data_IF_921736272559
#
_entry.id   IF_921736272559
#
_cell.length_a   1.000
_cell.length_b   1.000
_cell.length_c   1.000
_cell.angle_alpha   90.00
_cell.angle_beta   90.00
_cell.angle_gamma   90.00
#
_symmetry.space_group_name_H-M   'P 1'
#
loop_
_entity.id
_entity.type
_entity.pdbx_description
1 polymer ?
#
# COMPACT_ATOMS: atom_id res chain seq x y z
N UNK A 1 2.97 -18.14 -12.56
CA UNK A 1 3.69 -17.26 -13.31
C UNK A 1 4.64 -16.04 -12.90
N UNK A 2 5.87 -16.05 -13.49
CA UNK A 2 6.88 -15.38 -13.82
C UNK A 2 6.49 -13.38 -13.16
N UNK A 3 5.15 -12.99 -13.33
CA UNK A 3 5.20 -11.97 -12.68
C UNK A 3 4.57 -11.77 -10.62
N UNK A 4 4.08 -12.81 -10.68
CA UNK A 4 3.59 -13.27 -9.11
C UNK A 4 4.88 -13.60 -8.68
N UNK A 5 6.55 -14.12 -9.21
CA UNK A 5 7.61 -13.88 -8.33
C UNK A 5 8.01 -13.02 -8.35
N UNK A 6 7.78 -11.75 -9.24
CA UNK A 6 8.64 -10.42 -9.43
C UNK A 6 7.88 -9.61 -8.36
N UNK A 7 6.72 -9.78 -8.28
CA UNK A 7 5.89 -9.30 -7.12
C UNK A 7 6.21 -9.54 -5.94
N UNK A 8 7.03 -11.41 -5.54
CA UNK A 8 7.35 -11.52 -4.33
C UNK A 8 8.26 -11.21 -4.23
N UNK A 9 9.12 -11.25 -5.02
CA UNK A 9 10.60 -10.74 -4.71
C UNK A 9 10.49 -9.06 -4.29
N UNK A 10 9.91 -8.50 -4.73
CA UNK A 10 9.44 -6.95 -5.02
C UNK A 10 8.92 -6.99 -3.11
N UNK A 11 8.18 -7.64 -3.03
CA UNK A 11 7.66 -7.29 -1.78
C UNK A 11 8.54 -7.99 -0.54
N UNK A 12 9.34 -8.74 -0.43
CA UNK A 12 10.81 -9.08 0.10
C UNK A 12 11.15 -8.07 0.34
N UNK A 13 11.88 -7.16 -0.06
CA UNK A 13 12.87 -5.96 -0.31
C UNK A 13 11.77 -4.72 0.00
N UNK A 14 10.67 -4.40 -0.26
CA UNK A 14 9.97 -3.63 0.26
C UNK A 14 9.63 -3.74 2.19
N UNK A 15 9.64 -4.81 2.32
CA UNK A 15 9.43 -5.41 3.87
C UNK A 15 10.80 -4.83 4.89
N UNK A 16 11.52 -5.34 3.85
CA UNK A 16 12.88 -4.46 4.84
C UNK A 16 13.26 -3.21 4.57
N UNK A 17 12.79 -2.68 3.15
CA UNK A 17 13.11 -0.94 3.04
C UNK A 17 11.80 -0.05 3.87
N UNK A 18 11.09 -0.89 4.03
CA UNK A 18 9.57 -0.08 4.86
C UNK A 18 10.39 -0.24 6.26
N UNK A 19 10.69 -1.04 7.07
CA UNK A 19 11.18 -1.55 8.04
C UNK A 19 12.31 -0.01 8.48
N UNK A 20 13.31 -0.02 7.28
CA UNK A 20 14.25 0.73 7.62
C UNK A 20 14.18 2.47 7.95
N UNK A 21 13.18 2.21 6.75
CA UNK A 21 12.36 3.86 6.50
C UNK A 21 11.74 4.11 7.80
N UNK A 22 10.60 3.16 8.47
CA UNK A 22 9.89 3.46 9.79
C UNK A 22 10.81 3.98 11.14
N UNK A 23 11.85 3.00 10.92
CA UNK A 23 13.43 3.37 11.71
C UNK A 23 13.99 5.16 11.80
N UNK A 24 13.86 5.27 10.70
CA UNK A 24 15.08 5.96 10.19
C UNK A 24 13.59 7.50 10.32
N UNK A 25 12.56 7.69 10.17
CA UNK A 25 11.28 8.54 9.29
C UNK A 25 10.60 8.46 10.65
N UNK A 26 9.73 10.09 10.98
CA UNK A 26 8.55 9.20 11.79
C UNK A 26 7.73 8.43 11.17
N UNK A 27 6.63 7.68 11.97
CA UNK A 27 6.18 6.62 11.30
C UNK A 27 4.69 7.23 10.17
N UNK A 28 4.25 8.06 10.57
CA UNK A 28 3.31 9.25 9.63
C UNK A 28 4.03 9.16 8.32
N UNK A 29 5.11 10.28 8.11
CA UNK A 29 5.79 10.80 7.41
C UNK A 29 5.85 9.71 6.48
N UNK A 30 6.44 8.81 7.04
CA UNK A 30 6.94 7.45 6.22
C UNK A 30 5.36 7.22 5.47
N UNK A 31 4.59 6.54 6.15
CA UNK A 31 3.26 6.06 5.60
C UNK A 31 3.05 6.60 4.29
N UNK A 32 3.04 8.38 4.28
CA UNK A 32 2.91 9.37 3.89
C UNK A 32 3.06 9.28 2.28
N UNK A 33 4.90 8.82 2.72
CA UNK A 33 5.99 8.70 1.43
C UNK A 33 5.29 7.88 0.65
N UNK A 34 5.16 6.72 1.32
CA UNK A 34 5.26 5.36 0.65
C UNK A 34 3.59 5.07 0.16
N UNK A 35 2.82 5.57 0.48
CA UNK A 35 1.31 6.39 -0.14
C UNK A 35 0.75 6.63 -1.08
N UNK A 36 1.84 8.04 -0.81
CA UNK A 36 2.58 8.75 -2.64
C UNK A 36 2.81 8.10 -3.63
N UNK A 37 3.97 7.06 -3.50
CA UNK A 37 4.68 6.44 -4.60
C UNK A 37 3.98 5.44 -4.83
N UNK A 38 2.97 4.82 -4.01
CA UNK A 38 2.28 3.63 -4.58
C UNK A 38 1.14 4.26 -5.46
N UNK A 39 0.32 5.47 -5.18
CA UNK A 39 -0.89 6.31 -6.23
C UNK A 39 0.24 6.44 -7.68
N UNK A 40 1.09 6.65 -7.50
CA UNK A 40 2.16 7.39 -8.59
C UNK A 40 2.37 6.15 -9.54
N UNK A 41 2.86 4.72 -8.80
CA UNK A 41 2.84 3.51 -9.64
C UNK A 41 2.45 3.54 -9.82
N UNK A 42 0.86 3.17 -9.15
CA UNK A 42 -0.50 2.48 -9.33
C UNK A 42 -1.41 3.07 -11.01
N UNK A 43 -0.81 4.84 -10.80
CA UNK A 43 -0.96 5.57 -12.21
C UNK A 43 -0.32 5.40 -13.30
N UNK A 44 1.15 4.20 -13.59
CA UNK A 44 2.03 4.62 -14.24
C UNK A 44 1.64 2.93 -14.68
N UNK A 45 1.09 1.94 -14.08
CA UNK A 45 0.17 0.88 -14.62
C UNK A 45 -1.08 0.99 -15.10
N UNK A 46 -1.51 1.89 -15.24
CA UNK A 46 -2.62 2.59 -15.95
C UNK A 46 -2.50 2.39 -17.32
N UNK A 47 -1.23 3.65 -17.38
CA UNK A 47 -0.89 4.39 -18.89
C UNK A 47 -0.06 2.68 -19.58
N UNK A 48 1.05 1.99 -18.76
CA UNK A 48 1.98 1.29 -19.65
C UNK A 48 1.88 0.28 -19.22
N UNK A 49 0.45 -0.35 -18.93
CA UNK A 49 0.47 -1.83 -18.48
C UNK A 49 0.70 -2.50 -20.46
N UNK A 50 0.85 -2.14 -21.56
CA UNK A 50 1.26 -2.64 -22.71
C UNK A 50 2.37 -3.19 -22.77
N UNK A 51 3.50 -2.02 -22.14
CA UNK A 51 4.76 -2.65 -22.51
C UNK A 51 5.10 -3.68 -21.38
N UNK A 52 5.58 -4.58 -22.16
CA UNK A 52 5.91 -5.95 -21.13
C UNK A 52 7.06 -5.77 -20.36
N UNK A 53 7.69 -4.72 -20.42
CA UNK A 53 9.16 -4.56 -19.67
C UNK A 53 8.76 -3.77 -18.33
N UNK A 54 8.34 -2.67 -18.63
CA UNK A 54 7.49 -1.64 -18.06
C UNK A 54 6.65 -2.15 -16.85
N UNK A 55 5.74 -3.19 -17.62
CA UNK A 55 4.77 -3.73 -16.54
C UNK A 55 5.27 -5.39 -15.67
N UNK A 56 6.62 -5.28 -16.10
CA UNK A 56 7.35 -6.43 -15.07
C UNK A 56 7.98 -5.26 -14.12
N UNK A 57 8.62 -4.38 -14.19
CA UNK A 57 9.53 -3.48 -13.22
C UNK A 57 8.28 -2.89 -12.51
N UNK A 58 6.86 -2.08 -12.87
CA UNK A 58 6.05 -1.76 -12.14
C UNK A 58 5.42 -2.65 -10.97
N UNK A 59 5.12 -3.72 -11.27
CA UNK A 59 4.75 -5.06 -10.93
C UNK A 59 5.88 -5.41 -9.36
N UNK A 60 6.92 -5.18 -9.70
CA UNK A 60 8.10 -5.49 -8.45
C UNK A 60 8.30 -4.42 -7.81
N UNK A 61 7.49 -2.88 -7.95
CA UNK A 61 7.92 -1.64 -7.22
C UNK A 61 6.52 -1.43 -6.96
N UNK A 62 5.49 -1.81 -7.52
CA UNK A 62 3.66 -2.21 -6.33
C UNK A 62 3.94 -3.39 -5.33
N UNK A 63 4.66 -4.04 -5.22
CA UNK A 63 4.74 -5.27 -4.65
C UNK A 63 6.02 -4.78 -3.49
N UNK A 64 6.91 -4.32 -3.96
CA UNK A 64 7.99 -3.70 -2.91
C UNK A 64 6.89 -2.61 -1.69
N UNK A 65 6.54 -1.48 -2.92
CA UNK A 65 5.38 -0.75 -2.18
C UNK A 65 4.31 -0.96 -1.12
N UNK A 66 3.51 -2.15 -1.47
CA UNK A 66 2.56 -2.75 -0.87
C UNK A 66 3.27 -3.34 0.71
N UNK A 67 4.20 -4.01 0.54
CA UNK A 67 4.97 -4.85 2.13
C UNK A 67 5.47 -3.43 2.83
N UNK A 68 5.97 -2.33 1.82
CA UNK A 68 7.04 -1.07 2.63
C UNK A 68 5.67 -0.43 3.44
N UNK A 69 4.28 -0.62 3.06
CA UNK A 69 3.94 0.55 3.78
C UNK A 69 2.99 -0.03 5.19
N UNK A 70 3.25 -1.45 5.32
CA UNK A 70 2.87 -1.90 6.47
C UNK A 70 3.22 -1.66 7.51
N UNK A 71 4.68 -2.10 7.72
CA UNK A 71 5.80 -1.43 8.67
C UNK A 71 5.93 -0.12 9.71
N UNK A 72 5.77 0.86 8.84
CA UNK A 72 5.31 2.79 9.76
C UNK A 72 4.06 2.46 9.95
N UNK A 73 2.67 1.82 9.02
CA UNK A 73 1.34 1.34 9.51
C UNK A 73 1.47 1.02 11.19
N UNK A 74 2.23 -0.02 11.52
CA UNK A 74 2.22 -0.71 12.65
C UNK A 74 2.81 -0.51 13.47
N UNK A 75 3.30 0.32 13.38
CA UNK A 75 3.97 1.33 14.26
C UNK A 75 3.53 2.38 14.86
N UNK A 76 2.74 3.31 14.07
CA UNK A 76 2.05 4.33 14.39
C UNK A 76 0.50 3.55 15.61
N UNK A 77 0.10 2.34 14.87
CA UNK A 77 -1.03 1.79 15.46
C UNK A 77 -0.57 1.49 16.97
N UNK A 78 0.81 0.97 16.96
CA UNK A 78 1.38 0.48 18.64
C UNK A 78 1.22 1.46 19.24
N UNK A 79 2.62 2.65 18.70
CA UNK A 79 2.31 3.43 19.50
C UNK A 79 1.14 4.73 19.88
N UNK A 80 0.10 4.24 19.35
CA UNK A 80 -1.31 4.69 19.48
C UNK A 80 -2.30 4.37 20.78
N UNK A 81 -1.80 2.53 20.42
CA UNK A 81 -2.53 1.56 21.89
C UNK A 81 -1.65 1.25 23.04
N UNK A 82 -0.76 2.58 23.60
CA UNK A 82 -0.28 2.06 24.41
C UNK A 82 -0.96 1.73 25.56
N UNK A 83 -0.17 0.98 26.34
CA UNK A 83 -1.26 -0.05 27.47
C UNK A 83 -2.05 -0.93 26.81
N UNK A 84 -1.82 -1.26 25.49
CA UNK A 84 -2.94 -2.44 24.71
C UNK A 84 -2.13 -2.83 23.74
N UNK A 85 -1.02 -2.85 23.49
CA UNK A 85 -0.27 -3.30 22.60
C UNK A 85 -0.97 -4.94 21.36
N UNK A 86 -1.04 -5.58 22.58
CA UNK A 86 -1.97 -6.53 21.84
C UNK A 86 -3.11 -6.77 21.30
N UNK A 87 -3.87 -5.87 21.46
CA UNK A 87 -5.72 -4.66 21.36
C UNK A 87 -5.04 -4.22 20.00
N UNK A 88 -3.99 -3.64 19.53
CA UNK A 88 -3.53 -2.82 18.68
C UNK A 88 -3.12 -3.64 17.44
N UNK A 89 -2.47 -4.59 18.23
CA UNK A 89 -1.69 -5.99 16.75
C UNK A 89 -3.23 -6.37 16.30
N UNK A 90 -3.75 -6.63 17.30
CA UNK A 90 -5.34 -7.63 16.72
C UNK A 90 -6.32 -6.86 15.67
N UNK A 91 -6.11 -5.34 16.20
CA UNK A 91 -7.03 -4.00 15.50
C UNK A 91 -6.27 -3.93 13.28
N UNK A 92 -4.96 -4.43 13.96
CA UNK A 92 -3.93 -3.55 12.42
C UNK A 92 -4.37 -5.42 11.45
N UNK A 93 -4.34 -5.92 12.54
CA UNK A 93 -4.30 -7.42 11.71
C UNK A 93 -6.16 -7.53 10.59
N UNK A 94 -7.03 -7.45 11.62
CA UNK A 94 -7.95 -7.01 11.28
C UNK A 94 -8.34 -5.80 10.24
N UNK A 95 -7.83 -4.67 10.11
CA UNK A 95 -7.87 -3.60 9.31
C UNK A 95 -7.16 -3.97 7.96
N UNK A 96 -6.22 -4.79 7.86
CA UNK A 96 -5.44 -5.49 6.59
C UNK A 96 -6.32 -6.39 6.01
N UNK A 97 -7.37 -7.28 6.47
CA UNK A 97 -7.67 -8.02 6.59
C UNK A 97 -9.35 -7.78 5.48
N UNK A 98 -10.04 -6.67 6.21
CA UNK A 98 -10.79 -5.69 5.63
C UNK A 98 -10.18 -4.84 4.39
N UNK A 99 -9.09 -4.37 4.17
CA UNK A 99 -8.52 -4.20 2.93
C UNK A 99 -8.53 -4.81 1.86
N UNK A 100 -7.84 -6.02 2.17
CA UNK A 100 -7.76 -7.24 1.24
C UNK A 100 -8.87 -7.76 0.95
N UNK A 101 -10.06 -7.41 1.49
CA UNK A 101 -11.02 -8.20 0.56
C UNK A 101 -12.00 -6.86 0.01
N UNK A 102 -11.71 -5.56 0.72
CA UNK A 102 -12.53 -4.67 -0.14
C UNK A 102 -11.68 -4.01 -1.74
N UNK A 103 -9.96 -4.43 -1.54
CA UNK A 103 -9.03 -4.16 -3.00
C UNK A 103 -9.63 -5.54 -3.68
N UNK A 104 -10.09 -6.36 -3.20
CA UNK A 104 -9.98 -7.76 -4.11
C UNK A 104 -11.82 -7.11 -4.72
N UNK A 105 -12.73 -6.43 -3.92
CA UNK A 105 -13.90 -6.75 -4.25
C UNK A 105 -14.45 -5.38 -5.22
N UNK A 106 -13.47 -4.01 -4.81
CA UNK A 106 -13.34 -3.08 -5.95
C UNK A 106 -12.51 -3.20 -6.76
N UNK A 107 -11.36 -4.00 -7.06
CA UNK A 107 -10.41 -3.94 -8.48
C UNK A 107 -11.24 -5.14 -9.20
N UNK A 108 -12.31 -5.99 -8.48
CA UNK A 108 -12.79 -6.67 -9.51
C UNK A 108 -14.28 -5.98 -10.33
N UNK A 109 -14.77 -5.34 -9.90
CA UNK A 109 -16.12 -4.74 -10.47
C UNK A 109 -15.41 -3.90 -12.35
N UNK A 110 -14.58 -3.50 -12.14
CA UNK A 110 -14.30 -3.12 -13.49
C UNK A 110 -14.15 -4.13 -14.68
N UNK A 111 -13.73 -5.18 -14.11
CA UNK A 111 -13.73 -6.78 -14.95
C UNK A 111 -14.86 -6.94 -15.15
N UNK A 112 -15.90 -6.78 -14.26
CA UNK A 112 -17.12 -7.42 -14.37
C UNK A 112 -17.84 -6.60 -15.13
N UNK A 113 -17.58 -5.41 -15.59
CA UNK A 113 -18.33 -4.41 -16.46
C UNK A 113 -17.26 -4.50 -17.84
N UNK A 114 -16.59 -5.40 -18.14
CA UNK A 114 -15.79 -5.42 -19.28
C UNK A 114 -14.26 -4.73 -19.73
N UNK A 115 -14.55 -4.10 -18.83
CA UNK A 115 -12.90 -3.30 -18.68
C UNK A 115 -11.96 -3.60 -19.05
N UNK A 116 -10.81 -2.96 -18.94
CA UNK A 116 -9.57 -3.86 -19.48
C UNK A 116 -9.07 -3.92 -18.54
N UNK A 117 -7.96 -4.81 -18.20
CA UNK A 117 -7.18 -5.46 -16.97
C UNK A 117 -6.57 -4.73 -16.37
N UNK A 118 -6.22 -2.87 -16.88
CA UNK A 118 -5.32 -1.84 -16.37
C UNK A 118 -6.29 -1.48 -15.34
N UNK A 119 -7.77 -1.24 -15.53
CA UNK A 119 -8.74 -0.64 -14.61
C UNK A 119 -8.33 -0.82 -13.06
N UNK A 120 -8.15 -2.02 -12.60
CA UNK A 120 -8.44 -2.10 -11.22
C UNK A 120 -7.17 -1.00 -10.34
N UNK A 121 -6.23 -1.38 -11.02
CA UNK A 121 -5.11 0.10 -11.03
C UNK A 121 -5.35 1.15 -10.39
N UNK A 122 -6.39 1.76 -10.93
CA UNK A 122 -6.58 3.40 -10.77
C UNK A 122 -7.89 2.97 -9.56
N UNK A 123 -8.34 2.19 -9.68
CA UNK A 123 -9.09 1.86 -7.96
C UNK A 123 -8.21 1.84 -7.06
N UNK A 124 -7.43 1.09 -6.65
CA UNK A 124 -6.10 0.67 -6.29
C UNK A 124 -5.46 2.21 -5.56
N UNK A 125 -5.25 2.85 -7.09
CA UNK A 125 -4.64 4.50 -6.62
C UNK A 125 -5.84 5.38 -5.78
N UNK A 126 -7.11 5.40 -6.10
CA UNK A 126 -7.95 5.76 -5.40
C UNK A 126 -8.01 5.62 -3.99
N UNK A 127 -7.92 4.09 -3.66
CA UNK A 127 -7.82 3.73 -2.79
C UNK A 127 -6.37 4.31 -1.89
N UNK A 128 -5.18 4.02 -2.10
CA UNK A 128 -4.25 4.34 -1.84
C UNK A 128 -4.37 5.95 -1.55
N UNK A 129 -4.80 6.91 -2.34
CA UNK A 129 -4.98 8.32 -2.21
C UNK A 129 -6.05 8.60 -1.06
N UNK A 130 -6.87 8.26 -0.48
CA UNK A 130 -7.74 7.94 0.39
C UNK A 130 -7.00 7.74 1.66
N UNK A 131 -6.33 6.84 1.85
CA UNK A 131 -4.97 6.04 2.44
C UNK A 131 -4.03 7.02 3.14
N UNK A 132 -3.27 7.99 2.00
CA UNK A 132 -2.50 9.30 2.09
C UNK A 132 -3.59 10.78 2.72
N UNK A 133 -4.60 10.66 2.64
CA UNK A 133 -5.31 11.98 2.98
C UNK A 133 -5.44 11.92 4.55
N UNK A 134 -6.29 10.43 4.89
CA UNK A 134 -6.39 10.00 6.31
C UNK A 134 -5.34 10.15 6.80
N UNK A 135 -3.65 9.83 6.43
CA UNK A 135 -2.68 9.77 7.36
C UNK A 135 -2.26 11.42 7.05
N UNK A 136 -2.14 11.97 6.30
CA UNK A 136 -1.94 13.57 6.35
C UNK A 136 -2.97 14.50 7.43
N UNK A 137 -4.41 13.94 7.36
CA UNK A 137 -5.32 14.47 8.43
C UNK A 137 -4.66 13.95 10.10
N UNK A 138 -4.55 12.62 10.12
CA UNK A 138 -3.98 12.23 11.48
C UNK A 138 -2.65 13.14 11.67
N UNK A 139 -1.65 13.39 10.88
CA UNK A 139 -0.14 14.19 11.16
C UNK A 139 -0.89 15.29 11.41
N UNK A 140 -1.52 16.21 10.64
CA UNK A 140 -2.06 17.22 11.24
C UNK A 140 -2.23 17.46 12.72
N UNK A 141 -3.52 16.68 12.64
CA UNK A 141 -4.49 16.58 14.61
C UNK A 141 -2.99 16.18 15.37
N UNK A 142 -1.87 15.18 14.70
CA UNK A 142 -1.37 14.77 15.91
C UNK A 142 0.17 15.75 16.30
N UNK A 143 0.19 16.84 15.54
CA UNK A 143 1.39 17.80 15.82
C UNK A 143 0.82 19.43 16.33
N UNK A 144 -0.76 18.91 16.54
CA UNK A 144 -1.45 20.19 17.22
C UNK A 144 -1.23 19.74 18.82
#
# INVERSE_FOLDING_TARGET
>A
SYLMIVAGAGMVVGNIAGGYLADKKDPVIASIILLSLMVFSLILVFFFSDNKIISIILTFICGALAMSIGSPINMVMLRSAKHAEMLGAAFIQAAFNVANALGAFFGGIPLLFGLAFNYPSLIGAGMALLGMILCLAFYKKYKR
#
